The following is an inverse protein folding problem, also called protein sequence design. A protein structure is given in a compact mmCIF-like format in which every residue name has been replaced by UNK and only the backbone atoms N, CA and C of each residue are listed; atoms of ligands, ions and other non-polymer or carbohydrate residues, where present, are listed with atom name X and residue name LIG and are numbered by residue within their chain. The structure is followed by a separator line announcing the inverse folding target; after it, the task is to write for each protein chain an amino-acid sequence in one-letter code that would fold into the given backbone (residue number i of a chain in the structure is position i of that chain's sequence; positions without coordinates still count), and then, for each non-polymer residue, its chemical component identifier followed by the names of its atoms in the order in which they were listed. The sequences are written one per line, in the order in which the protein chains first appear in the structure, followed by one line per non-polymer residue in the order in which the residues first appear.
data_IF_556613556087
#
_entry.id   IF_556613556087
#
_cell.length_a   1.000
_cell.length_b   1.000
_cell.length_c   1.000
_cell.angle_alpha   90.00
_cell.angle_beta   90.00
_cell.angle_gamma   90.00
#
_symmetry.space_group_name_H-M   'P 1'
#
loop_
_entity.id
_entity.type
_entity.pdbx_description
1 polymer ?
#
# COMPACT_ATOMS: atom_id res chain seq x y z
N UNK A 1 -2.24 -9.31 3.98
CA UNK A 1 -4.00 -9.72 3.47
C UNK A 1 -3.84 -10.91 3.04
N UNK A 2 -5.69 -10.95 2.61
CA UNK A 2 -5.89 -12.08 1.75
C UNK A 2 -6.11 -10.69 0.62
N UNK A 3 -5.40 -11.27 -0.87
CA UNK A 3 -6.05 -10.11 -1.73
C UNK A 3 -7.26 -10.55 -2.25
N UNK A 4 -7.84 -10.09 -2.95
CA UNK A 4 -9.52 -10.85 -3.33
C UNK A 4 -9.09 -10.58 -5.17
N UNK A 5 -10.11 -11.70 -5.34
CA UNK A 5 -10.11 -11.62 -6.75
C UNK A 5 -10.39 -10.32 -7.46
N UNK A 6 -9.79 -10.14 -8.43
CA UNK A 6 -9.74 -8.52 -9.12
C UNK A 6 -9.22 -7.50 -8.66
N UNK A 7 -7.61 -7.77 -7.69
CA UNK A 7 -7.09 -6.56 -7.10
C UNK A 7 -5.97 -6.34 -8.09
N UNK A 8 -5.26 -7.49 -9.08
CA UNK A 8 -4.68 -7.02 -9.81
C UNK A 8 -4.86 -7.53 -11.33
N UNK A 9 -4.64 -6.14 -11.74
CA UNK A 9 -5.58 -5.91 -13.09
C UNK A 9 -5.11 -7.22 -14.44
N UNK A 10 -4.28 -7.38 -14.57
CA UNK A 10 -3.53 -8.09 -15.42
C UNK A 10 -4.20 -9.37 -15.56
N UNK A 11 -4.59 -9.88 -13.89
CA UNK A 11 -5.48 -11.62 -13.92
C UNK A 11 -6.58 -11.40 -12.67
N UNK A 12 -7.71 -11.10 -13.09
CA UNK A 12 -8.29 -10.17 -12.59
C UNK A 12 -8.99 -11.86 -11.97
N UNK A 13 -8.92 -13.08 -12.20
CA UNK A 13 -9.24 -14.18 -11.44
C UNK A 13 -8.24 -14.92 -10.25
N UNK A 14 -7.17 -14.18 -10.09
CA UNK A 14 -6.12 -14.30 -8.84
C UNK A 14 -6.96 -13.62 -7.47
N UNK A 15 -6.75 -14.39 -6.46
CA UNK A 15 -6.79 -14.28 -5.36
C UNK A 15 -6.00 -15.21 -4.51
N UNK A 16 -5.32 -14.45 -3.22
CA UNK A 16 -4.43 -15.23 -2.35
C UNK A 16 -4.08 -14.54 -1.69
N UNK A 17 -3.21 -14.99 -0.58
CA UNK A 17 -2.33 -14.29 0.06
C UNK A 17 -1.28 -13.35 -0.05
N UNK A 18 -1.20 -12.50 0.27
CA UNK A 18 0.09 -11.28 0.05
C UNK A 18 0.49 -10.74 1.73
N UNK A 19 1.99 -10.33 1.38
CA UNK A 19 2.51 -10.01 2.35
C UNK A 19 3.03 -8.56 2.17
N UNK A 20 3.12 -7.87 3.05
CA UNK A 20 3.67 -6.48 3.07
C UNK A 20 4.86 -6.09 4.11
N UNK A 21 5.59 -5.14 4.31
CA UNK A 21 6.62 -4.13 5.43
C UNK A 21 6.60 -2.89 5.00
N UNK A 22 6.57 -2.32 5.96
CA UNK A 22 6.69 -0.73 6.07
C UNK A 22 7.02 -0.19 6.87
N UNK A 23 7.92 0.63 6.69
CA UNK A 23 8.13 2.05 7.48
C UNK A 23 8.06 3.55 6.94
N UNK A 24 7.56 4.30 7.64
CA UNK A 24 7.34 5.35 6.69
C UNK A 24 7.28 6.92 7.84
N UNK A 25 8.01 7.39 7.45
CA UNK A 25 8.39 8.61 8.96
C UNK A 25 9.25 10.54 7.88
N UNK A 26 8.34 11.12 8.43
CA UNK A 26 9.81 12.24 8.44
C UNK A 26 10.87 12.27 9.22
N UNK A 27 11.84 12.58 9.29
CA UNK A 27 12.91 12.46 9.68
C UNK A 27 13.00 14.07 10.35
N UNK A 28 13.59 14.39 11.69
CA UNK A 28 14.09 15.72 11.95
C UNK A 28 14.14 16.84 11.45
N UNK A 29 13.20 17.77 11.11
CA UNK A 29 13.23 18.73 9.66
C UNK A 29 13.21 18.64 8.46
N UNK A 30 12.48 17.13 8.26
CA UNK A 30 12.69 17.09 7.03
C UNK A 30 11.25 17.22 6.00
N UNK A 31 11.08 18.00 5.15
CA UNK A 31 9.49 18.07 4.35
C UNK A 31 8.78 17.00 3.35
N UNK A 32 10.13 16.27 3.12
CA UNK A 32 9.56 14.65 2.39
C UNK A 32 9.72 13.18 3.31
N UNK A 33 8.86 12.57 3.61
CA UNK A 33 9.70 11.52 4.29
C UNK A 33 10.12 10.22 3.69
N UNK A 34 11.25 9.59 5.17
CA UNK A 34 11.39 8.24 4.34
C UNK A 34 11.23 7.29 4.80
N UNK A 35 11.35 6.02 4.12
CA UNK A 35 10.72 5.08 4.65
C UNK A 35 11.36 3.46 3.68
N UNK A 36 10.72 2.48 3.73
CA UNK A 36 10.69 1.40 2.78
C UNK A 36 9.17 0.82 2.88
N UNK A 37 8.93 0.33 2.19
CA UNK A 37 8.18 -0.28 1.57
C UNK A 37 7.84 -1.34 0.66
N UNK A 38 7.21 -2.72 1.40
CA UNK A 38 7.62 -3.99 0.20
C UNK A 38 6.13 -4.50 0.44
N UNK A 39 5.46 -4.64 -0.85
CA UNK A 39 4.50 -5.92 -0.92
C UNK A 39 4.49 -6.86 -1.93
N UNK A 40 4.11 -8.08 -1.23
CA UNK A 40 5.19 -9.08 -2.40
C UNK A 40 3.54 -9.95 -2.33
N UNK A 41 3.12 -10.13 -3.39
CA UNK A 41 1.45 -10.73 -4.10
C UNK A 41 2.33 -12.13 -4.58
N UNK A 42 2.88 -13.08 -3.96
CA UNK A 42 3.16 -14.81 -4.78
C UNK A 42 2.85 -15.42 -5.51
N UNK A 43 1.24 -15.25 -5.76
CA UNK A 43 0.52 -15.70 -6.60
C UNK A 43 0.41 -15.33 -8.15
N UNK A 44 0.84 -14.01 -8.23
CA UNK A 44 1.09 -13.20 -9.37
C UNK A 44 2.64 -13.11 -9.58
N UNK A 45 3.86 -13.59 -9.15
CA UNK A 45 4.99 -13.27 -8.98
C UNK A 45 5.06 -11.64 -8.74
N UNK A 46 4.51 -11.11 -8.29
CA UNK A 46 4.04 -9.66 -8.30
C UNK A 46 5.07 -9.14 -6.92
N UNK A 47 6.21 -8.33 -6.77
CA UNK A 47 6.93 -7.73 -5.85
C UNK A 47 6.71 -6.22 -6.01
N UNK A 48 6.59 -5.40 -5.37
CA UNK A 48 6.31 -4.17 -5.11
C UNK A 48 7.73 -3.59 -4.33
N UNK A 49 8.55 -2.72 -4.67
CA UNK A 49 9.52 -1.95 -3.82
C UNK A 49 9.40 -0.44 -3.62
N UNK A 50 8.87 0.55 -2.73
CA UNK A 50 9.25 1.51 -2.97
C UNK A 50 10.83 2.39 -3.49
N UNK A 51 10.70 3.44 -3.94
CA UNK A 51 12.07 3.70 -4.84
C UNK A 51 11.71 5.08 -3.84
N UNK A 52 10.61 5.73 -3.64
CA UNK A 52 10.93 7.56 -3.37
C UNK A 52 9.31 7.67 -2.59
N UNK A 53 9.19 8.49 -1.94
CA UNK A 53 8.31 9.04 -0.73
C UNK A 53 7.49 10.85 -1.26
N UNK A 54 6.74 10.80 -1.40
CA UNK A 54 5.63 12.70 -1.48
C UNK A 54 5.53 13.24 -0.67
N UNK A 55 4.54 12.48 0.13
CA UNK A 55 4.08 12.63 1.37
C UNK A 55 3.59 11.87 2.57
N UNK A 56 3.50 11.86 3.99
CA UNK A 56 3.00 11.45 4.52
C UNK A 56 1.80 12.00 5.53
N UNK A 57 0.60 11.52 6.02
CA UNK A 57 -0.43 12.20 6.34
C UNK A 57 -0.89 11.23 7.53
N UNK A 58 -0.78 11.56 8.97
CA UNK A 58 -1.31 11.25 10.34
C UNK A 58 -2.54 11.36 10.46
N UNK A 59 -3.62 10.54 10.92
CA UNK A 59 -4.75 11.48 11.25
C UNK A 59 -5.26 10.00 12.56
N UNK A 60 -5.08 10.49 13.63
CA UNK A 60 -5.65 9.77 14.64
C UNK A 60 -5.05 7.88 14.57
N UNK A 61 -6.11 7.13 13.99
CA UNK A 61 -5.23 6.00 14.21
C UNK A 61 -5.14 5.23 12.52
N UNK A 62 -5.06 6.38 11.55
CA UNK A 62 -4.86 6.63 10.04
C UNK A 62 -3.73 6.86 9.58
N UNK A 63 -3.06 6.26 9.22
CA UNK A 63 -2.18 6.71 8.10
C UNK A 63 -2.12 6.42 6.42
N UNK A 64 -1.41 7.48 6.10
CA UNK A 64 -1.82 7.61 4.38
C UNK A 64 -0.54 8.04 3.58
N UNK A 65 0.08 7.74 2.96
CA UNK A 65 1.32 8.12 2.06
C UNK A 65 1.64 7.55 0.80
N UNK A 66 2.06 8.37 -0.15
CA UNK A 66 2.30 8.09 -1.21
C UNK A 66 3.68 8.70 -1.78
N UNK A 67 4.08 7.21 -3.07
CA UNK A 67 5.45 7.79 -3.74
C UNK A 67 5.80 6.72 -4.64
N UNK A 68 6.97 6.52 -5.29
CA UNK A 68 6.91 5.56 -6.43
C UNK A 68 7.87 4.68 -6.20
N UNK A 69 7.77 3.77 -6.90
CA UNK A 69 8.13 2.17 -6.97
C UNK A 69 8.36 1.32 -8.13
N UNK A 70 9.54 0.44 -7.36
CA UNK A 70 8.83 -0.49 -8.83
C UNK A 70 8.40 -2.05 -8.44
N UNK A 71 8.15 -2.68 -9.67
CA UNK A 71 7.66 -4.16 -9.33
C UNK A 71 9.05 -4.93 -10.28
N UNK A 72 9.18 -6.01 -9.50
CA UNK A 72 10.02 -7.26 -9.97
C UNK A 72 11.44 -5.98 -10.14
N UNK A 73 11.93 -5.18 -9.48
CA UNK A 73 12.93 -4.10 -10.05
C UNK A 73 12.95 -3.27 -10.94
N UNK A 74 11.78 -3.27 -11.73
CA UNK A 74 11.33 -2.92 -12.99
C UNK A 74 10.36 -2.07 -13.11
N UNK A 75 10.45 -0.58 -14.29
CA UNK A 75 9.03 0.35 -14.11
C UNK A 75 9.68 1.15 -13.21
N UNK A 76 8.38 1.99 -13.37
CA UNK A 76 8.07 3.15 -12.51
C UNK A 76 6.76 3.11 -12.21
N UNK A 77 5.87 3.01 -10.65
CA UNK A 77 4.88 2.97 -10.61
C UNK A 77 4.67 3.65 -9.43
N UNK A 78 3.40 4.49 -9.35
CA UNK A 78 2.85 5.45 -8.36
C UNK A 78 2.33 3.99 -7.11
N UNK A 79 2.31 4.65 -5.80
CA UNK A 79 1.88 3.98 -5.13
C UNK A 79 0.38 4.88 -3.98
N UNK A 80 0.28 4.62 -3.62
CA UNK A 80 -1.27 5.27 -2.60
C UNK A 80 -1.03 3.98 -1.58
N UNK A 81 -0.56 3.96 0.19
CA UNK A 81 -0.92 3.14 1.19
C UNK A 81 -1.72 3.78 2.27
N UNK A 82 -2.55 3.48 2.50
CA UNK A 82 -3.31 3.67 3.54
C UNK A 82 -3.53 2.75 4.81
N UNK A 83 -2.75 2.71 6.21
CA UNK A 83 -2.55 1.92 7.05
C UNK A 83 -3.67 2.84 8.02
N UNK A 84 -4.37 1.12 8.77
CA UNK A 84 -5.20 1.68 10.10
C UNK A 84 -4.30 1.15 11.26
N UNK A 85 -4.42 1.18 12.23
CA UNK A 85 -3.83 1.00 13.78
C UNK A 85 -5.28 0.63 14.21
N UNK A 86 -5.74 -0.35 14.41
CA UNK A 86 -7.22 -0.90 14.73
C UNK A 86 -7.24 -1.89 15.05
N UNK A 87 -8.53 -2.50 15.76
CA UNK A 87 -9.39 -3.79 15.46
C UNK A 87 -10.25 -4.51 14.99
N UNK A 88 -9.47 -5.31 13.72
CA UNK A 88 -8.80 -5.50 13.30
C UNK A 88 -7.79 -4.44 12.88
N UNK A 89 -6.54 -4.48 12.56
CA UNK A 89 -5.95 -3.76 11.69
C UNK A 89 -6.54 -3.19 10.16
N UNK A 90 -5.99 -2.31 9.91
CA UNK A 90 -6.19 -2.28 8.39
C UNK A 90 -5.10 -1.90 7.07
N UNK A 91 -5.21 -2.88 5.91
CA UNK A 91 -3.93 -2.34 5.10
C UNK A 91 -4.85 -1.81 3.88
N UNK A 92 -4.42 -1.16 2.95
CA UNK A 92 -4.33 -0.81 1.79
C UNK A 92 -2.71 -0.51 0.84
N UNK A 93 -2.97 -1.13 -0.45
CA UNK A 93 -2.34 -0.78 -1.10
C UNK A 93 -2.83 -0.38 -2.75
N UNK A 94 -2.91 0.78 -3.47
CA UNK A 94 -3.31 0.72 -4.96
C UNK A 94 -1.35 0.91 -5.24
N UNK A 95 -1.30 0.56 -6.47
CA UNK A 95 -0.61 0.77 -7.28
C UNK A 95 -0.87 1.45 -8.72
N UNK A 96 -0.19 2.14 -9.55
CA UNK A 96 -0.68 2.88 -10.81
C UNK A 96 0.55 2.98 -11.25
N UNK A 97 0.30 2.93 -13.12
CA UNK A 97 1.36 3.25 -13.82
C UNK A 97 1.67 4.24 -13.89
N UNK A 98 2.78 4.99 -14.62
CA UNK A 98 2.19 6.19 -15.14
C UNK A 98 1.34 7.48 -15.27
N UNK A 99 0.48 6.45 -16.34
CA UNK A 99 -0.85 6.64 -16.72
C UNK A 99 -1.98 7.20 -15.87
N UNK A 100 -1.45 6.76 -14.67
CA UNK A 100 -2.47 6.37 -13.43
C UNK A 100 -3.03 5.09 -13.77
N UNK A 101 -3.38 4.23 -14.58
CA UNK A 101 -3.92 3.01 -14.87
C UNK A 101 -3.70 1.77 -13.52
N UNK A 102 -4.60 1.69 -12.73
CA UNK A 102 -4.48 0.77 -11.71
C UNK A 102 -3.76 -0.16 -12.25
N UNK A 103 -3.00 -1.06 -11.61
CA UNK A 103 -1.98 -1.98 -11.98
C UNK A 103 -2.23 -3.22 -10.65
N UNK A 104 -2.46 -2.70 -9.61
CA UNK A 104 -3.04 -3.75 -8.16
C UNK A 104 -3.61 -2.62 -7.15
N UNK A 105 -4.82 -3.07 -6.91
CA UNK A 105 -5.41 -2.34 -5.74
C UNK A 105 -6.12 -3.75 -4.58
N UNK A 106 -5.84 -4.05 -3.22
CA UNK A 106 -6.89 -5.34 -2.57
C UNK A 106 -7.94 -4.47 -2.21
N UNK A 107 -8.29 -2.99 -2.38
CA UNK A 107 -9.45 -2.39 -1.97
C UNK A 107 -10.13 -1.72 -3.67
N UNK A 108 -10.12 -2.66 -4.19
CA UNK A 108 -10.84 -2.37 -5.49
C UNK A 108 -12.07 -1.22 -5.29
N UNK A 109 -12.43 -0.09 -6.49
CA UNK A 109 -13.55 0.51 -6.91
C UNK A 109 -13.86 1.36 -5.55
N UNK A 110 -13.08 1.55 -4.54
CA UNK A 110 -12.80 2.53 -3.64
C UNK A 110 -11.79 3.90 -3.95
N UNK A 111 -13.34 5.33 -3.39
CA UNK A 111 -12.06 6.10 -3.43
C UNK A 111 -10.44 6.26 -2.86
N UNK A 112 -10.08 7.22 -3.11
CA UNK A 112 -8.46 7.48 -2.45
C UNK A 112 -8.36 7.99 -0.97
N UNK A 113 -9.23 8.15 -0.38
CA UNK A 113 -10.17 8.61 0.80
C UNK A 113 -9.51 8.28 2.22
N UNK A 114 -8.47 8.85 2.75
CA UNK A 114 -7.77 8.55 4.31
C UNK A 114 -8.82 8.30 5.20
N UNK A 115 -9.97 6.80 5.22
CA UNK A 115 -10.58 6.12 5.98
C UNK A 115 -10.62 4.89 6.73
N UNK A 116 -11.11 4.60 7.17
CA UNK A 116 -11.08 2.82 7.76
C UNK A 116 -11.94 1.83 6.70
N UNK A 117 -12.77 2.61 6.54
CA UNK A 117 -13.54 1.93 5.14
C UNK A 117 -12.78 1.28 3.92
N UNK A 118 -11.51 2.55 3.58
CA UNK A 118 -10.78 2.70 2.19
C UNK A 118 -9.37 1.42 2.69
N UNK A 119 -9.36 0.79 3.72
CA UNK A 119 -8.37 -0.49 4.20
C UNK A 119 -9.26 -1.91 3.84
N UNK A 120 -8.54 -3.00 3.86
CA UNK A 120 -8.50 -4.47 4.03
C UNK A 120 -8.32 -4.53 5.31
N UNK A 121 -8.89 -5.44 6.31
CA UNK A 121 -8.25 -6.23 7.29
C UNK A 121 -7.28 -6.84 7.45
N UNK A 122 -6.38 -7.06 8.29
CA UNK A 122 -5.35 -8.18 7.96
C UNK A 122 -5.58 -8.92 8.43
N UNK A 123 -5.29 -10.38 7.98
CA UNK A 123 -5.23 -11.75 8.73
C UNK A 123 -4.48 -11.75 8.97
N UNK A 124 -3.43 -11.43 9.80
CA UNK A 124 -2.31 -11.43 10.41
C UNK A 124 -1.11 -10.50 10.77
N UNK A 125 -0.60 -10.31 11.21
CA UNK A 125 0.62 -9.23 11.76
C UNK A 125 -0.07 -7.80 12.49
N UNK A 126 0.88 -6.86 12.69
CA UNK A 126 0.02 -5.66 13.29
C UNK A 126 0.98 -4.12 12.54
N UNK A 127 -0.19 -3.57 12.47
CA UNK A 127 0.11 -1.95 12.25
C UNK A 127 0.54 -1.06 13.08
N UNK A 128 1.25 -0.61 13.69
CA UNK A 128 1.29 1.11 14.60
C UNK A 128 1.76 2.00 14.13
N UNK A 129 1.17 3.23 14.58
CA UNK A 129 1.07 4.43 14.36
C UNK A 129 1.47 5.18 15.23
N UNK A 130 2.93 5.71 15.20
CA UNK A 130 3.83 6.76 16.12
C UNK A 130 3.21 8.15 15.66
N UNK A 131 2.91 8.81 16.51
CA UNK A 131 2.79 10.24 16.44
C UNK A 131 3.84 11.04 16.98
#
# INVERSE_FOLDING_TARGET
INSPAGAYAADTSLAGKASFGFVSKYQKGATIPTGETEFNYQVANFNFHSSSYQWLVVSGSLAQYKGTGTINDSGNYNFLLTALDGSPDGFRIKITDSNSIVVYDNKISSDDTMNSQNTQALGGGSIVIHK
#
